data_IF_080124360087
#
_entry.id   IF_080124360087
#
_cell.length_a   1.000
_cell.length_b   1.000
_cell.length_c   1.000
_cell.angle_alpha   90.00
_cell.angle_beta   90.00
_cell.angle_gamma   90.00
#
_symmetry.space_group_name_H-M   'P 1'
#
loop_
_entity.id
_entity.type
_entity.pdbx_description
1 polymer ?
#
# COMPACT_ATOMS: atom_id res chain seq x y z
N UNK A 1 -21.02 13.09 -9.56
CA UNK A 1 -21.00 13.14 -8.36
C UNK A 1 -21.62 14.63 -7.68
N UNK A 2 -22.13 15.38 -8.04
CA UNK A 2 -23.41 16.28 -7.71
C UNK A 2 -24.76 15.64 -6.87
N UNK A 3 -25.00 14.83 -7.82
CA UNK A 3 -26.07 13.71 -7.47
C UNK A 3 -25.94 13.05 -6.45
N UNK A 4 -25.02 12.65 -5.71
CA UNK A 4 -24.45 12.20 -5.07
C UNK A 4 -24.11 12.82 -3.66
N UNK A 5 -23.95 13.95 -3.64
CA UNK A 5 -23.42 15.27 -2.85
C UNK A 5 -24.73 15.85 -2.52
N UNK A 6 -25.84 15.54 -3.80
CA UNK A 6 -27.32 16.42 -3.33
C UNK A 6 -27.94 15.20 -2.71
N UNK A 7 -27.58 14.05 -3.04
CA UNK A 7 -28.69 13.02 -1.94
C UNK A 7 -27.94 13.17 -0.20
N UNK A 8 -27.04 13.61 0.12
CA UNK A 8 -26.22 13.91 1.56
C UNK A 8 -25.02 12.65 1.80
N UNK A 9 -24.43 12.67 0.38
CA UNK A 9 -23.31 11.75 -0.39
C UNK A 9 -22.40 12.50 0.64
N UNK A 10 -21.06 11.77 1.03
CA UNK A 10 -19.86 12.85 1.12
C UNK A 10 -18.91 12.04 0.62
N UNK A 11 -18.13 13.10 -0.36
CA UNK A 11 -16.95 12.84 -1.25
C UNK A 11 -15.62 13.47 -0.73
N UNK A 12 -14.37 12.46 -1.01
CA UNK A 12 -13.51 12.56 -0.52
C UNK A 12 -12.57 12.63 -1.77
N UNK A 13 -11.86 13.73 -2.51
CA UNK A 13 -11.03 13.58 -3.51
C UNK A 13 -9.65 13.81 -3.41
N UNK A 14 -9.05 12.16 -3.60
CA UNK A 14 -7.43 11.54 -3.52
C UNK A 14 -6.96 12.39 -4.89
N UNK A 15 -6.23 13.50 -4.89
CA UNK A 15 -5.77 13.67 -6.50
C UNK A 15 -3.69 13.64 -6.05
N UNK A 16 -3.86 12.45 -6.89
CA UNK A 16 -2.55 12.04 -6.96
C UNK A 16 -1.35 13.03 -7.88
N UNK A 17 -0.36 13.63 -7.36
CA UNK A 17 0.68 14.81 -8.21
C UNK A 17 1.36 13.62 -8.53
N UNK A 18 1.39 14.23 -9.96
CA UNK A 18 2.60 14.08 -11.17
C UNK A 18 3.29 15.21 -11.78
N UNK A 19 4.24 14.92 -12.50
CA UNK A 19 4.60 15.89 -13.21
C UNK A 19 3.79 16.64 -13.91
N UNK A 20 2.71 15.85 -14.90
CA UNK A 20 2.21 16.61 -16.06
C UNK A 20 0.63 17.16 -15.16
N UNK A 21 0.45 17.30 -14.26
CA UNK A 21 -0.71 17.57 -13.59
C UNK A 21 -0.57 18.47 -12.03
N UNK A 22 0.96 18.64 -11.56
CA UNK A 22 1.41 19.12 -10.54
C UNK A 22 1.03 20.89 -10.74
N UNK A 23 0.69 21.22 -12.24
CA UNK A 23 0.30 22.82 -11.53
C UNK A 23 -1.25 23.29 -11.66
N UNK A 24 -2.32 21.56 -11.74
CA UNK A 24 -3.28 22.26 -11.42
C UNK A 24 -3.71 21.84 -9.89
N UNK A 25 -2.87 21.54 -8.97
CA UNK A 25 -3.49 21.47 -7.77
C UNK A 25 -4.10 22.27 -7.27
N UNK A 26 -4.09 24.10 -7.35
CA UNK A 26 -4.55 24.42 -6.84
C UNK A 26 -6.31 24.91 -8.02
N UNK A 27 -6.58 24.67 -8.91
CA UNK A 27 -7.87 24.60 -9.52
C UNK A 27 -8.48 22.87 -9.18
N UNK A 28 -7.27 21.92 -8.86
CA UNK A 28 -8.22 20.89 -8.37
C UNK A 28 -8.61 21.09 -7.43
N UNK A 29 -8.37 21.65 -6.33
CA UNK A 29 -8.92 21.94 -4.90
C UNK A 29 -9.75 22.82 -5.09
N UNK A 30 -9.77 23.84 -6.12
CA UNK A 30 -11.05 24.80 -5.51
C UNK A 30 -12.16 24.11 -6.89
N UNK A 31 -12.11 23.50 -7.53
CA UNK A 31 -13.23 22.41 -8.21
C UNK A 31 -13.75 21.41 -7.31
N UNK A 32 -13.11 21.17 -6.28
CA UNK A 32 -13.60 20.10 -4.92
C UNK A 32 -14.37 21.18 -4.36
N UNK A 33 -13.83 21.65 -3.84
CA UNK A 33 -14.67 23.05 -3.32
C UNK A 33 -16.09 23.46 -3.49
N UNK A 34 -15.71 23.90 -5.02
CA UNK A 34 -16.85 24.27 -5.77
C UNK A 34 -18.16 23.12 -6.38
N UNK A 35 -17.63 21.76 -6.04
CA UNK A 35 -18.80 20.95 -6.28
C UNK A 35 -19.41 20.63 -4.74
N UNK A 36 -18.43 21.15 -3.87
CA UNK A 36 -18.75 20.21 -2.36
C UNK A 36 -18.69 19.34 -1.83
N UNK A 37 -17.05 18.85 -2.17
CA UNK A 37 -16.37 18.03 -2.04
C UNK A 37 -16.29 17.96 -0.08
N UNK A 38 -16.42 16.90 0.81
CA UNK A 38 -16.01 16.79 1.97
C UNK A 38 -14.53 17.25 2.07
N UNK A 39 -13.79 16.50 1.22
CA UNK A 39 -12.18 16.63 1.46
C UNK A 39 -11.76 16.65 0.37
N UNK A 40 -10.80 17.84 0.01
CA UNK A 40 -9.60 17.39 -0.85
C UNK A 40 -8.10 17.29 -0.48
N UNK A 41 -7.84 16.34 -0.77
CA UNK A 41 -6.36 16.04 -0.60
C UNK A 41 -5.27 15.72 -1.69
N UNK A 42 -4.54 16.57 -1.71
CA UNK A 42 -3.32 16.52 -2.65
C UNK A 42 -2.27 15.67 -2.16
N UNK A 43 -2.27 14.52 -2.80
CA UNK A 43 -1.24 13.30 -2.32
C UNK A 43 -0.07 13.25 -2.99
N UNK A 44 1.17 13.45 -2.31
CA UNK A 44 2.60 12.90 -3.09
C UNK A 44 2.60 11.57 -2.98
N UNK A 45 2.67 10.61 -4.09
CA UNK A 45 2.64 9.23 -4.61
C UNK A 45 4.47 8.69 -4.06
N UNK A 46 4.01 7.89 -3.48
CA UNK A 46 5.21 6.73 -3.17
C UNK A 46 5.60 6.00 -4.31
N UNK A 47 4.92 5.99 -5.06
CA UNK A 47 5.18 5.40 -7.08
C UNK A 47 6.37 5.09 -7.29
N UNK A 48 7.23 6.03 -7.06
CA UNK A 48 9.13 5.97 -7.35
C UNK A 48 9.27 5.46 -6.88
N UNK A 49 9.08 4.41 -5.91
CA UNK A 49 10.10 2.93 -5.90
C UNK A 49 9.07 2.08 -6.05
N UNK A 50 10.13 1.07 -7.16
CA UNK A 50 9.60 -0.05 -7.56
C UNK A 50 9.37 -1.30 -6.19
N UNK A 51 8.71 -2.20 -6.97
CA UNK A 51 8.52 -2.89 -5.86
C UNK A 51 9.72 -4.07 -5.46
N UNK A 52 10.46 -3.95 -5.83
CA UNK A 52 12.41 -4.36 -5.86
C UNK A 52 12.92 -3.06 -4.42
N UNK A 53 11.97 -2.06 -4.39
CA UNK A 53 12.96 -1.10 -3.68
C UNK A 53 13.56 -0.09 -4.18
N UNK A 54 13.58 0.17 -6.01
CA UNK A 54 14.82 1.04 -6.45
C UNK A 54 14.21 2.11 -6.23
N UNK A 55 14.77 3.83 -6.80
CA UNK A 55 14.59 4.32 -7.00
C UNK A 55 13.72 4.43 -8.58
N UNK A 56 12.86 5.05 -8.97
CA UNK A 56 12.49 4.86 -10.26
C UNK A 56 12.33 6.92 -10.79
N UNK A 57 12.77 7.11 -11.82
CA UNK A 57 12.41 8.68 -12.72
C UNK A 57 10.74 8.68 -13.23
N UNK A 58 10.40 7.54 -13.61
CA UNK A 58 9.23 7.18 -14.15
C UNK A 58 8.40 5.80 -13.92
N UNK A 59 7.11 6.33 -13.72
CA UNK A 59 6.62 4.73 -13.42
C UNK A 59 5.64 4.90 -14.20
N UNK A 60 5.74 3.12 -15.09
CA UNK A 60 4.79 2.89 -16.06
C UNK A 60 3.66 2.58 -15.92
N UNK A 61 2.76 3.52 -15.92
CA UNK A 61 0.91 2.75 -15.56
C UNK A 61 0.21 1.55 -16.16
N UNK A 62 -0.25 0.80 -15.98
CA UNK A 62 -1.11 -0.58 -16.71
C UNK A 62 -1.85 -0.62 -16.53
N UNK A 63 -2.67 -0.89 -17.23
CA UNK A 63 -4.29 -1.65 -17.12
C UNK A 63 -4.34 -3.18 -16.48
N UNK A 64 -5.66 -3.28 -16.28
CA UNK A 64 -5.62 -4.72 -15.69
C UNK A 64 -5.15 -5.71 -16.59
N UNK A 65 -5.20 -5.93 -17.62
CA UNK A 65 -4.69 -6.69 -18.68
C UNK A 65 -2.82 -6.73 -18.80
N UNK A 66 -2.35 -5.83 -18.00
CA UNK A 66 -0.73 -5.39 -18.00
C UNK A 66 -0.40 -4.87 -19.34
N UNK A 67 -1.34 -3.99 -20.07
CA UNK A 67 -0.72 -3.66 -21.35
C UNK A 67 -0.36 -2.00 -20.66
N UNK A 68 0.61 -1.51 -20.72
CA UNK A 68 1.36 0.20 -20.45
C UNK A 68 0.10 0.84 -21.39
N UNK A 69 -0.58 1.90 -20.45
CA UNK A 69 -1.37 3.34 -20.96
C UNK A 69 -0.81 4.33 -20.60
N UNK A 70 0.17 4.60 -19.95
CA UNK A 70 1.11 6.06 -20.03
C UNK A 70 1.93 5.82 -18.78
N UNK A 71 3.24 6.92 -18.91
CA UNK A 71 4.20 6.63 -18.38
C UNK A 71 3.82 8.07 -17.17
N UNK A 72 4.01 7.84 -16.36
CA UNK A 72 4.10 8.76 -15.09
C UNK A 72 5.84 9.31 -14.50
N UNK A 73 6.18 10.63 -14.91
CA UNK A 73 7.17 11.21 -14.37
C UNK A 73 6.82 11.76 -12.80
N UNK A 74 7.99 11.82 -11.99
CA UNK A 74 8.47 12.61 -11.10
C UNK A 74 7.86 14.05 -10.98
N UNK A 75 6.94 14.80 -10.11
CA UNK A 75 6.70 15.63 -9.90
C UNK A 75 8.13 16.62 -9.69
N UNK A 76 7.79 18.13 -9.52
CA UNK A 76 8.91 19.00 -9.12
C UNK A 76 9.16 18.59 -7.27
N UNK A 77 10.03 18.95 -6.74
CA UNK A 77 10.75 18.72 -6.00
C UNK A 77 10.02 18.47 -4.18
N UNK A 78 9.25 20.01 -4.29
CA UNK A 78 8.19 20.38 -3.66
C UNK A 78 6.55 19.15 -3.33
N UNK A 79 6.66 18.60 -4.62
CA UNK A 79 5.45 17.63 -4.41
C UNK A 79 5.42 16.23 -4.24
N UNK A 80 7.61 16.13 -4.63
CA UNK A 80 7.63 14.61 -3.85
C UNK A 80 7.27 14.32 -2.42
N UNK A 81 7.44 13.22 -2.40
CA UNK A 81 7.18 12.20 -1.49
C UNK A 81 8.14 12.72 -0.89
N UNK A 82 8.61 12.62 0.70
CA UNK A 82 9.49 12.91 1.53
C UNK A 82 9.87 11.81 1.87
N UNK A 83 9.49 10.74 2.29
CA UNK A 83 10.06 9.82 2.15
C UNK A 83 11.16 8.77 0.88
N UNK A 84 11.20 9.44 -0.03
CA UNK A 84 12.12 9.50 -1.09
C UNK A 84 13.41 9.82 -0.97
N UNK A 85 13.23 11.23 0.00
CA UNK A 85 14.80 11.33 0.71
C UNK A 85 15.14 10.55 1.05
N UNK A 86 15.05 9.63 1.92
CA UNK A 86 15.20 8.47 3.19
C UNK A 86 15.83 7.62 2.84
N UNK A 87 15.51 7.50 1.32
CA UNK A 87 15.85 6.05 0.49
C UNK A 87 17.56 6.02 0.56
N UNK A 88 18.08 6.99 0.44
CA UNK A 88 19.58 7.06 -0.01
C UNK A 88 20.24 6.72 1.49
N UNK A 89 19.64 7.44 2.33
CA UNK A 89 19.91 7.07 3.99
C UNK A 89 19.85 5.81 4.73
N UNK A 90 19.02 5.23 4.18
CA UNK A 90 18.78 3.60 4.31
C UNK A 90 19.77 2.73 3.84
N UNK A 91 19.63 3.43 2.22
CA UNK A 91 21.01 2.33 1.85
C UNK A 91 22.51 2.44 2.33
N UNK A 92 22.55 3.91 2.63
CA UNK A 92 24.01 4.06 3.56
C UNK A 92 23.89 3.21 4.76
N UNK A 93 23.45 3.57 5.54
CA UNK A 93 22.74 2.58 6.95
C UNK A 93 23.23 1.16 7.11
N UNK A 94 22.09 0.61 5.81
CA UNK A 94 21.64 -0.67 5.78
C UNK A 94 22.59 -1.56 4.96
N UNK A 95 23.25 -0.91 3.46
CA UNK A 95 24.08 -1.40 2.72
C UNK A 95 22.97 -1.62 1.32
N UNK A 96 21.54 -2.24 1.72
CA UNK A 96 20.48 -2.35 0.95
C UNK A 96 19.07 -2.30 1.70
N UNK A 97 18.30 -2.07 0.77
CA UNK A 97 16.70 -1.64 1.65
C UNK A 97 16.41 -3.25 2.07
N UNK A 98 16.74 -4.34 1.10
CA UNK A 98 16.65 -6.23 1.53
C UNK A 98 17.02 -5.69 3.03
N UNK A 99 18.30 -5.52 3.21
CA UNK A 99 18.85 -5.37 4.31
C UNK A 99 18.04 -4.89 5.42
N UNK A 100 17.62 -3.45 5.30
CA UNK A 100 16.60 -2.90 6.30
C UNK A 100 15.33 -3.37 6.26
N UNK A 101 14.99 -4.23 5.09
CA UNK A 101 13.58 -4.89 5.51
C UNK A 101 13.57 -6.11 6.39
N UNK A 102 14.99 -6.66 6.26
CA UNK A 102 15.13 -7.50 7.55
C UNK A 102 15.41 -7.52 8.66
N UNK A 103 16.25 -5.91 9.04
CA UNK A 103 16.22 -5.50 10.66
C UNK A 103 14.93 -4.40 11.00
N UNK A 104 14.04 -3.96 10.30
CA UNK A 104 13.78 -2.95 10.50
C UNK A 104 12.20 -3.85 11.25
N UNK A 105 12.11 -2.85 12.56
CA UNK A 105 10.96 -3.09 13.26
C UNK A 105 9.23 -2.90 12.44
N UNK A 106 8.45 -3.56 12.88
CA UNK A 106 7.56 -3.37 12.14
C UNK A 106 6.48 -2.61 13.13
N UNK A 107 5.50 -1.44 12.60
CA UNK A 107 4.89 -0.89 13.36
C UNK A 107 3.51 -1.29 12.53
N UNK A 108 2.56 -2.31 12.76
CA UNK A 108 1.45 -2.28 11.92
C UNK A 108 0.46 -1.39 12.00
N UNK A 109 -0.11 -0.38 11.03
CA UNK A 109 -1.35 0.39 10.79
C UNK A 109 -2.17 -0.36 11.47
N UNK A 110 -2.51 -1.38 10.59
CA UNK A 110 -3.87 -2.19 11.07
C UNK A 110 -4.43 -2.55 12.61
N UNK A 111 -2.87 -3.18 13.01
CA UNK A 111 -3.11 -3.27 14.57
C UNK A 111 -3.66 -2.01 15.17
N UNK A 112 -2.71 -1.03 14.79
CA UNK A 112 -2.72 0.25 15.92
C UNK A 112 -4.34 0.80 15.76
N UNK A 113 -5.23 0.55 14.34
CA UNK A 113 -6.82 1.34 14.19
C UNK A 113 -7.65 0.09 14.10
N UNK A 114 -7.17 -1.20 15.09
CA UNK A 114 -8.14 -2.26 15.03
C UNK A 114 -9.05 -2.89 13.88
N UNK A 115 -8.37 -2.56 13.03
CA UNK A 115 -9.26 -3.03 11.57
C UNK A 115 -8.69 -4.22 10.76
N UNK A 116 -9.41 -4.56 10.02
CA UNK A 116 -9.61 -5.19 9.21
C UNK A 116 -9.78 -5.28 8.02
N UNK A 117 -9.57 -6.21 6.55
CA UNK A 117 -9.63 -5.41 5.33
C UNK A 117 -10.37 -7.22 5.17
N UNK A 118 -11.28 -6.47 4.60
CA UNK A 118 -12.47 -7.91 3.72
C UNK A 118 -12.33 -7.85 2.20
N UNK A 119 -11.54 -8.96 1.65
CA UNK A 119 -11.86 -8.43 -0.03
C UNK A 119 -13.34 -8.31 -0.83
N UNK A 120 -13.56 -8.20 -1.85
CA UNK A 120 -14.72 -8.60 -3.09
C UNK A 120 -14.79 -10.14 -3.02
N UNK A 121 -13.98 -11.07 -2.72
CA UNK A 121 -14.70 -12.38 -2.59
C UNK A 121 -15.01 -12.85 -1.19
N UNK A 122 -14.66 -11.75 -0.63
CA UNK A 122 -15.20 -11.81 0.90
C UNK A 122 -14.07 -13.08 2.53
N UNK A 123 -12.86 -12.75 1.58
CA UNK A 123 -11.94 -12.88 2.29
C UNK A 123 -11.60 -11.97 3.13
N UNK A 124 -11.51 -12.53 4.53
CA UNK A 124 -10.77 -11.34 5.88
C UNK A 124 -9.32 -11.75 5.82
N UNK A 125 -8.48 -10.60 5.81
CA UNK A 125 -7.14 -9.90 5.52
C UNK A 125 -6.81 -9.42 6.61
N UNK A 126 -5.52 -9.33 6.91
CA UNK A 126 -4.96 -8.13 7.91
C UNK A 126 -4.91 -7.08 7.31
N UNK A 127 -4.62 -6.81 6.19
CA UNK A 127 -4.51 -5.63 5.26
C UNK A 127 -4.98 -5.74 4.02
N UNK A 128 -5.12 -4.51 3.08
CA UNK A 128 -5.20 -4.40 1.72
C UNK A 128 -3.80 -4.99 1.05
N UNK A 129 -2.76 -4.80 1.68
CA UNK A 129 -1.43 -5.04 1.01
C UNK A 129 -1.29 -6.68 1.08
N UNK A 130 -1.35 -7.13 1.66
CA UNK A 130 -1.04 -8.78 2.52
C UNK A 130 -2.26 -8.74 1.46
N UNK A 131 -3.39 -8.93 0.84
CA UNK A 131 -4.21 -9.38 0.39
C UNK A 131 -4.09 -9.09 -1.65
N UNK A 132 -3.61 -8.19 -1.46
CA UNK A 132 -3.12 -7.26 -2.86
C UNK A 132 -1.81 -8.63 -2.98
N UNK A 133 -0.93 -9.21 -2.58
CA UNK A 133 -0.06 -10.08 -2.61
C UNK A 133 -0.67 -11.41 -3.18
N UNK A 134 -1.72 -11.59 -3.08
CA UNK A 134 -2.67 -12.98 -3.64
C UNK A 134 -3.13 -12.97 -5.08
N UNK A 135 -3.37 -11.76 -5.50
CA UNK A 135 -4.10 -11.89 -6.73
C UNK A 135 -3.09 -11.81 -8.21
N UNK A 136 -3.41 -12.51 -9.16
CA UNK A 136 -2.32 -13.06 -9.86
C UNK A 136 -2.58 -11.74 -10.54
N UNK A 137 -2.97 -11.16 -11.20
CA UNK A 137 -2.79 -9.72 -12.11
C UNK A 137 -2.12 -9.08 -11.28
N UNK A 138 -1.20 -9.21 -10.30
CA UNK A 138 -0.48 -8.38 -9.76
C UNK A 138 1.08 -9.14 -9.83
N UNK A 139 1.32 -10.70 -10.05
CA UNK A 139 2.14 -11.56 -10.33
C UNK A 139 2.51 -12.10 -11.16
N UNK A 140 3.10 -13.18 -12.15
CA UNK A 140 3.05 -13.91 -13.11
C UNK A 140 2.96 -15.33 -12.26
N UNK A 141 3.11 -15.40 -11.01
CA UNK A 141 2.98 -16.58 -10.58
C UNK A 141 2.43 -16.00 -8.60
N UNK A 142 1.27 -16.44 -8.20
CA UNK A 142 1.19 -15.36 -6.70
C UNK A 142 1.54 -16.63 -6.14
N UNK A 143 1.46 -18.15 -6.84
CA UNK A 143 2.72 -18.93 -5.43
C UNK A 143 3.98 -18.44 -4.81
N UNK A 144 4.49 -18.09 -5.59
CA UNK A 144 5.73 -17.59 -5.47
C UNK A 144 5.79 -16.53 -4.21
N UNK A 145 4.69 -16.13 -4.00
CA UNK A 145 4.75 -14.39 -3.31
C UNK A 145 4.62 -15.27 -1.27
N UNK A 146 5.46 -14.67 -0.75
CA UNK A 146 5.46 -15.45 0.83
C UNK A 146 4.63 -15.42 1.56
N UNK A 147 3.49 -14.83 0.81
CA UNK A 147 2.08 -14.52 1.83
C UNK A 147 1.32 -16.12 1.56
N UNK A 148 2.03 -16.95 1.11
CA UNK A 148 1.45 -18.39 0.46
C UNK A 148 1.58 -19.14 1.56
N UNK A 149 2.49 -18.90 2.24
CA UNK A 149 3.34 -19.77 3.44
C UNK A 149 2.45 -19.36 4.59
N UNK A 150 1.84 -18.60 4.88
CA UNK A 150 0.66 -18.22 6.01
C UNK A 150 -0.49 -18.84 5.58
N UNK A 151 -0.74 -18.82 4.49
CA UNK A 151 -2.50 -19.39 4.07
C UNK A 151 -2.55 -20.72 3.55
N UNK A 152 -2.81 -21.47 4.61
CA UNK A 152 -3.47 -23.14 4.51
C UNK A 152 -4.24 -22.86 3.66
N UNK A 153 -5.32 -22.67 3.59
CA UNK A 153 -6.37 -22.94 2.57
C UNK A 153 -7.17 -21.00 2.43
N UNK A 154 -7.03 -20.58 1.40
CA UNK A 154 -8.12 -19.42 1.20
C UNK A 154 -9.51 -19.25 1.40
N UNK A 155 -9.99 -20.89 1.47
CA UNK A 155 -11.55 -21.17 1.84
C UNK A 155 -11.60 -21.05 3.22
N UNK A 156 -10.75 -21.12 4.21
CA UNK A 156 -11.16 -20.84 5.41
C UNK A 156 -10.99 -19.15 5.87
N UNK A 157 -10.44 -18.29 4.95
CA UNK A 157 -10.31 -17.33 5.20
C UNK A 157 -11.80 -16.28 4.89
N UNK A 158 -12.35 -17.34 4.40
CA UNK A 158 -13.88 -16.46 4.15
C UNK A 158 -14.52 -15.80 5.12
N UNK A 159 -14.89 -14.67 5.35
CA UNK A 159 -15.33 -13.84 6.54
C UNK A 159 -17.05 -14.36 6.39
N UNK A 160 -17.40 -15.43 5.48
CA UNK A 160 -18.60 -16.28 5.29
C UNK A 160 -18.99 -17.09 6.67
N UNK A 161 -18.27 -17.58 6.80
CA UNK A 161 -17.52 -18.45 8.18
C UNK A 161 -17.86 -17.99 9.60
N UNK A 162 -18.20 -16.68 9.77
CA UNK A 162 -17.89 -16.23 10.46
C UNK A 162 -16.48 -15.84 10.83
N UNK A 163 -15.95 -14.65 11.60
CA UNK A 163 -14.64 -14.08 11.83
C UNK A 163 -13.98 -14.75 13.12
N UNK A 164 -14.57 -15.45 13.87
CA UNK A 164 -13.97 -15.94 14.73
C UNK A 164 -13.77 -17.06 14.00
N UNK A 165 -14.36 -17.72 13.03
CA UNK A 165 -13.51 -18.77 12.55
C UNK A 165 -12.22 -18.78 11.46
N UNK A 166 -12.47 -17.27 10.95
CA UNK A 166 -11.03 -17.08 10.60
C UNK A 166 -9.93 -16.82 11.68
N UNK A 167 -10.21 -15.94 12.54
CA UNK A 167 -9.48 -15.51 13.87
C UNK A 167 -8.62 -16.90 14.13
N UNK A 168 -9.67 -18.40 14.15
CA UNK A 168 -9.15 -19.71 14.78
C UNK A 168 -8.01 -20.45 13.82
N UNK A 169 -8.38 -19.57 12.73
CA UNK A 169 -6.70 -20.42 11.99
C UNK A 169 -5.61 -19.71 11.95
N UNK A 170 -5.39 -19.05 12.93
CA UNK A 170 -4.13 -18.32 13.08
C UNK A 170 -3.45 -17.54 12.55
N UNK A 171 -3.84 -17.32 11.46
CA UNK A 171 -2.77 -15.89 10.13
C UNK A 171 -2.42 -15.23 10.87
N UNK A 172 -3.20 -14.55 11.47
CA UNK A 172 -3.90 -13.39 11.61
C UNK A 172 -1.82 -13.17 12.96
N UNK A 173 -2.21 -13.74 14.11
CA UNK A 173 -1.30 -14.67 14.92
C UNK A 173 0.29 -14.59 14.39
N UNK A 174 0.32 -15.34 13.24
CA UNK A 174 1.34 -16.06 12.57
C UNK A 174 1.92 -14.95 11.90
N UNK A 175 1.25 -14.13 11.35
CA UNK A 175 2.18 -12.33 10.39
C UNK A 175 2.82 -11.98 11.49
N UNK A 176 2.32 -11.96 12.77
CA UNK A 176 2.64 -10.91 13.47
C UNK A 176 3.68 -11.72 14.09
N UNK A 177 3.75 -13.09 14.68
CA UNK A 177 4.98 -13.85 15.04
C UNK A 177 6.21 -13.25 14.09
N UNK A 178 5.83 -13.38 13.04
CA UNK A 178 7.08 -13.42 11.54
C UNK A 178 7.75 -12.13 11.68
N UNK A 179 7.24 -11.49 12.34
CA UNK A 179 8.08 -9.72 12.20
C UNK A 179 9.32 -10.12 13.40
N UNK A 180 9.34 -10.56 14.45
CA UNK A 180 10.46 -10.75 15.15
C UNK A 180 11.30 -12.03 14.58
N UNK A 181 11.44 -12.63 13.40
CA UNK A 181 12.17 -12.98 12.60
C UNK A 181 13.57 -12.36 12.23
N UNK A 182 14.69 -12.91 11.89
CA UNK A 182 15.64 -11.64 11.59
C UNK A 182 16.29 -11.93 10.55
N UNK A 183 15.04 -12.52 9.33
CA UNK A 183 15.22 -12.23 7.98
C UNK A 183 13.93 -12.38 7.55
N UNK A 184 13.63 -11.68 6.17
CA UNK A 184 12.45 -11.90 5.15
C UNK A 184 13.28 -13.89 4.34
N UNK A 185 13.84 -14.51 4.67
CA UNK A 185 14.60 -15.38 4.12
C UNK A 185 14.12 -16.54 5.10
N UNK A 186 14.06 -15.67 6.95
CA UNK A 186 14.00 -16.81 7.51
C UNK A 186 12.31 -16.34 7.76
N UNK A 187 11.34 -16.21 6.92
CA UNK A 187 10.23 -15.98 7.42
C UNK A 187 9.68 -14.56 7.90
N UNK A 188 10.28 -13.91 7.94
CA UNK A 188 9.23 -12.25 8.25
C UNK A 188 8.78 -12.14 7.24
N UNK A 189 7.43 -11.44 6.97
CA UNK A 189 6.99 -10.86 6.22
C UNK A 189 7.33 -9.70 5.44
N UNK A 190 8.01 -9.92 4.13
CA UNK A 190 8.73 -8.62 3.45
C UNK A 190 7.80 -7.82 3.36
N UNK A 191 6.30 -7.98 2.83
CA UNK A 191 5.29 -7.04 2.61
C UNK A 191 5.14 -6.18 4.19
N UNK A 192 5.37 -6.45 5.16
CA UNK A 192 4.86 -5.81 6.64
C UNK A 192 6.20 -4.83 6.61
N UNK A 193 7.24 -5.38 6.48
CA UNK A 193 8.59 -4.52 6.39
C UNK A 193 8.29 -3.26 5.51
N UNK A 194 8.03 -3.61 3.86
CA UNK A 194 7.95 -3.10 3.21
C UNK A 194 7.06 -1.50 3.41
N UNK A 195 5.88 -1.84 4.13
CA UNK A 195 4.63 -0.87 4.19
C UNK A 195 4.24 -0.39 5.66
N UNK A 196 5.11 -0.99 6.90
CA UNK A 196 4.95 -0.60 8.32
C UNK A 196 6.31 -0.94 8.67
N UNK A 197 7.31 -0.77 8.19
CA UNK A 197 8.93 -0.68 8.95
C UNK A 197 9.07 0.55 9.13
N UNK A 198 9.75 0.83 10.73
CA UNK A 198 9.44 2.08 11.27
C UNK A 198 10.08 3.56 10.29
N UNK A 199 10.99 3.06 9.84
CA UNK A 199 12.89 3.94 9.60
C UNK A 199 11.20 4.85 8.21
N UNK A 200 10.47 3.90 7.55
CA UNK A 200 10.65 4.11 6.13
C UNK A 200 9.22 3.67 5.53
N UNK A 201 8.39 4.79 5.57
CA UNK A 201 7.18 4.66 4.96
C UNK A 201 6.55 5.54 4.00
N UNK A 202 6.64 4.83 2.60
CA UNK A 202 6.87 5.94 1.35
C UNK A 202 5.05 6.21 0.83
N UNK A 203 4.13 5.23 2.08
CA UNK A 203 2.78 5.17 1.94
C UNK A 203 1.96 5.88 3.12
N UNK A 204 2.93 6.81 3.62
CA UNK A 204 2.44 7.53 5.34
C UNK A 204 1.66 8.73 4.68
N UNK A 205 1.83 9.34 3.54
CA UNK A 205 1.14 10.59 2.79
C UNK A 205 -0.38 10.04 2.37
N UNK A 206 -0.15 8.65 1.95
CA UNK A 206 -1.61 8.15 1.17
C UNK A 206 -2.93 7.82 2.01
N UNK A 207 -3.11 8.15 3.18
CA UNK A 207 -3.72 7.42 4.16
C UNK A 207 -4.11 9.14 5.49
N UNK A 208 -3.72 9.72 4.96
CA UNK A 208 -3.61 11.03 5.78
C UNK A 208 -5.10 11.86 5.59
#
# INVERSE_FOLDING_TARGET
>A
MRAFINGGGKVRWDYLIFEHNQHQVKEAEKLANDLGFEKFVAKKTGRFISAKSEKKEEHHAVNRKGKQTAVLKKPEQKYQNKELSKYDLLIEKYGSMDAYYDEAPIICKVTKDNSLYISAEGLALPCCWTAGRMYKWWHKDPKVEQIWDYIPKKSKLNAKLGLDKVFETGIFKQIQDSWSLSSCEQGKLKVCAMKCGAEFDPFAEQFK
#
